data_IF_242753821612
#
_entry.id   IF_242753821612
#
_cell.length_a   1.000
_cell.length_b   1.000
_cell.length_c   1.000
_cell.angle_alpha   90.00
_cell.angle_beta   90.00
_cell.angle_gamma   90.00
#
_symmetry.space_group_name_H-M   'P 1'
#
loop_
_entity.id
_entity.type
_entity.pdbx_description
1 polymer ?
#
# COMPACT_ATOMS: atom_id res chain seq x y z
N UNK A 1 9.28 78.18 7.25
CA UNK A 1 7.80 77.78 7.99
C UNK A 1 7.09 78.53 6.74
N UNK A 2 6.66 77.91 5.79
CA UNK A 2 4.99 78.18 4.60
C UNK A 2 5.43 77.03 3.96
N UNK A 3 3.90 76.73 3.94
CA UNK A 3 2.92 76.05 3.42
C UNK A 3 3.50 74.89 2.55
N UNK A 4 2.94 73.40 2.58
CA UNK A 4 1.73 72.35 3.17
C UNK A 4 0.58 72.17 1.12
N UNK A 5 0.82 71.02 1.80
CA UNK A 5 -0.53 70.04 0.44
C UNK A 5 0.09 69.89 -0.37
N UNK A 6 0.58 68.46 -0.39
CA UNK A 6 -0.75 66.96 -0.37
C UNK A 6 -1.74 67.10 -1.88
N UNK A 7 -1.53 66.39 -2.66
CA UNK A 7 -2.39 65.43 -2.84
C UNK A 7 -2.46 64.35 -4.09
N UNK A 8 -3.06 63.09 -3.69
CA UNK A 8 -2.60 61.49 -4.80
C UNK A 8 -3.58 61.92 -6.41
N UNK A 9 -2.68 61.17 -7.46
CA UNK A 9 -3.35 60.89 -8.25
C UNK A 9 -2.95 59.66 -8.60
N UNK A 10 -3.59 58.43 -8.47
CA UNK A 10 -3.54 57.32 -9.51
C UNK A 10 -4.03 57.53 -10.93
N UNK A 11 -2.81 57.01 -11.60
CA UNK A 11 -3.47 56.84 -13.11
C UNK A 11 -3.17 55.45 -13.86
N UNK A 12 -4.31 55.00 -14.05
CA UNK A 12 -4.19 52.91 -14.80
C UNK A 12 -3.68 53.64 -16.00
N UNK A 13 -2.68 52.92 -16.82
CA UNK A 13 -1.82 52.95 -18.32
C UNK A 13 -2.21 51.79 -18.58
N UNK A 14 -3.11 51.43 -19.49
CA UNK A 14 -3.35 49.59 -20.35
C UNK A 14 -2.77 49.67 -21.20
N UNK A 15 -1.81 48.49 -22.00
CA UNK A 15 -1.09 47.58 -22.94
C UNK A 15 -0.18 48.72 -23.51
N UNK A 16 0.53 47.87 -24.41
CA UNK A 16 0.06 46.82 -24.91
C UNK A 16 1.34 45.37 -24.75
N UNK A 17 1.39 44.58 -25.11
CA UNK A 17 1.83 43.13 -24.89
C UNK A 17 2.89 42.90 -25.55
N UNK A 18 4.22 42.18 -25.10
CA UNK A 18 5.33 41.28 -25.63
C UNK A 18 5.01 39.73 -26.03
N UNK A 19 4.40 39.51 -27.10
CA UNK A 19 4.85 37.90 -27.01
C UNK A 19 6.08 37.51 -27.11
N UNK A 20 6.53 37.12 -26.05
CA UNK A 20 7.82 36.04 -26.78
C UNK A 20 7.64 34.75 -27.15
N UNK A 21 7.98 34.86 -28.29
CA UNK A 21 7.38 33.31 -28.94
C UNK A 21 9.04 32.66 -28.71
N UNK A 22 9.38 31.76 -27.60
CA UNK A 22 10.51 31.40 -27.39
C UNK A 22 9.86 29.59 -27.27
N UNK A 23 10.58 29.14 -28.15
CA UNK A 23 10.82 27.32 -28.33
C UNK A 23 10.26 26.02 -27.35
N UNK A 24 9.76 25.33 -28.02
CA UNK A 24 9.86 24.41 -27.16
C UNK A 24 10.90 23.49 -27.45
N UNK A 25 10.88 23.24 -26.10
CA UNK A 25 11.88 22.27 -25.74
C UNK A 25 11.52 21.43 -24.01
N UNK A 26 11.08 20.46 -23.61
CA UNK A 26 10.29 19.69 -22.79
C UNK A 26 10.33 20.12 -21.93
N UNK A 27 10.35 20.95 -20.93
CA UNK A 27 9.66 22.01 -19.73
C UNK A 27 9.00 20.02 -18.94
N UNK A 28 9.31 19.21 -18.95
CA UNK A 28 8.77 18.27 -18.28
C UNK A 28 9.02 18.60 -16.36
N UNK A 29 8.35 19.49 -15.70
CA UNK A 29 8.32 19.93 -14.60
C UNK A 29 8.48 18.88 -13.78
N UNK A 30 9.28 18.74 -13.10
CA UNK A 30 9.52 17.70 -11.88
C UNK A 30 8.43 18.26 -10.90
N UNK A 31 7.55 17.83 -10.93
CA UNK A 31 6.60 17.53 -9.76
C UNK A 31 6.86 16.94 -9.13
N UNK A 32 7.62 17.29 -8.28
CA UNK A 32 7.74 16.60 -6.68
C UNK A 32 7.54 17.30 -5.81
N UNK A 33 5.88 16.84 -5.91
CA UNK A 33 4.90 16.62 -4.85
C UNK A 33 4.66 15.51 -4.48
N UNK A 34 5.20 14.90 -2.90
CA UNK A 34 4.97 13.72 -2.14
C UNK A 34 3.10 14.10 -2.15
N UNK A 35 2.05 14.01 -3.00
CA UNK A 35 1.04 13.74 -2.87
C UNK A 35 1.33 11.62 -2.41
N UNK A 36 0.31 12.03 -1.32
CA UNK A 36 0.39 10.60 -0.75
C UNK A 36 -0.18 9.67 -1.98
N UNK A 37 0.93 8.73 -2.44
CA UNK A 37 0.20 7.90 -3.71
C UNK A 37 -1.28 7.37 -3.51
N UNK A 38 -2.16 7.51 -4.25
CA UNK A 38 -3.37 7.49 -3.94
C UNK A 38 -3.37 5.65 -3.76
N UNK A 39 -3.60 4.85 -2.95
CA UNK A 39 -3.47 3.64 -2.69
C UNK A 39 -4.92 3.12 -3.81
N UNK A 40 -4.72 2.30 -4.53
CA UNK A 40 -5.95 1.81 -5.76
C UNK A 40 -6.53 0.69 -4.82
N UNK A 41 -8.18 1.22 -4.51
CA UNK A 41 -8.38 0.03 -3.55
C UNK A 41 -9.35 -0.96 -4.91
N UNK A 42 -9.06 -2.20 -4.90
CA UNK A 42 -9.32 -3.40 -5.16
C UNK A 42 -11.03 -4.09 -4.68
N UNK A 43 -11.72 -4.51 -5.48
CA UNK A 43 -12.83 -5.45 -4.99
C UNK A 43 -12.04 -6.86 -4.29
N UNK A 44 -12.83 -7.61 -3.49
CA UNK A 44 -13.13 -8.93 -3.75
C UNK A 44 -12.89 -9.55 -4.34
N UNK A 45 -13.73 -9.27 -5.68
CA UNK A 45 -13.65 -10.29 -7.15
C UNK A 45 -12.45 -10.14 -7.58
N UNK A 46 -11.82 -8.44 -7.52
CA UNK A 46 -10.66 -8.34 -8.16
C UNK A 46 -9.97 -9.33 -7.63
N UNK A 47 -9.58 -8.88 -6.27
CA UNK A 47 -8.16 -9.16 -5.50
C UNK A 47 -8.18 -11.15 -6.04
N UNK A 48 -9.23 -11.87 -5.71
CA UNK A 48 -9.59 -13.44 -5.82
C UNK A 48 -9.27 -13.77 -7.07
N UNK A 49 -9.27 -12.83 -8.01
CA UNK A 49 -9.04 -13.03 -9.78
C UNK A 49 -7.40 -13.22 -9.54
N UNK A 50 -6.61 -11.97 -9.36
CA UNK A 50 -5.61 -11.99 -8.91
C UNK A 50 -4.61 -13.08 -8.19
N UNK A 51 -5.40 -14.19 -7.28
CA UNK A 51 -4.82 -15.10 -6.41
C UNK A 51 -4.94 -16.14 -7.17
N UNK A 52 -6.12 -16.26 -7.81
CA UNK A 52 -6.39 -17.76 -8.58
C UNK A 52 -4.98 -17.80 -9.78
N UNK A 53 -4.72 -16.79 -10.55
CA UNK A 53 -4.15 -16.64 -11.79
C UNK A 53 -2.19 -17.14 -11.16
N UNK A 54 -2.27 -16.93 -10.27
CA UNK A 54 -0.90 -17.67 -9.10
C UNK A 54 -1.23 -18.75 -8.54
N UNK A 55 -2.59 -19.00 -8.46
CA UNK A 55 -2.31 -20.60 -7.16
C UNK A 55 -2.95 -20.30 -5.77
N UNK A 56 -2.82 -18.72 -5.90
CA UNK A 56 -2.83 -18.52 -4.33
C UNK A 56 -4.34 -18.78 -3.58
N UNK A 57 -4.46 -19.78 -2.59
CA UNK A 57 -5.57 -20.20 -1.83
C UNK A 57 -6.07 -19.56 -1.05
N UNK A 58 -7.66 -19.23 -0.49
CA UNK A 58 -7.84 -18.48 0.95
C UNK A 58 -9.00 -19.55 1.50
N UNK A 59 -9.06 -18.93 2.64
CA UNK A 59 -10.14 -19.94 3.38
C UNK A 59 -10.92 -18.98 4.63
N UNK A 60 -12.04 -19.23 4.67
CA UNK A 60 -13.41 -18.29 5.60
C UNK A 60 -13.64 -19.32 6.74
N UNK A 61 -13.34 -18.84 7.62
CA UNK A 61 -13.90 -19.86 9.08
C UNK A 61 -15.73 -19.54 8.82
N UNK A 62 -16.25 -18.52 8.71
CA UNK A 62 -17.43 -17.76 8.36
C UNK A 62 -18.20 -18.36 6.85
N UNK A 63 -17.15 -19.06 6.01
CA UNK A 63 -17.42 -19.15 4.72
C UNK A 63 -18.51 -18.11 4.26
N UNK A 64 -17.79 -16.31 4.34
CA UNK A 64 -18.04 -15.77 4.10
C UNK A 64 -17.06 -14.81 3.12
N UNK A 65 -17.20 -13.50 2.51
CA UNK A 65 -16.46 -12.59 2.25
C UNK A 65 -16.61 -11.02 2.68
N UNK A 66 -17.78 -11.16 3.78
CA UNK A 66 -18.60 -9.33 3.85
C UNK A 66 -17.28 -8.66 5.12
N UNK A 67 -17.04 -7.65 4.80
CA UNK A 67 -15.83 -7.42 5.24
C UNK A 67 -15.96 -6.47 6.75
N UNK A 68 -17.07 -6.61 7.13
CA UNK A 68 -17.67 -6.54 8.56
C UNK A 68 -18.06 -7.47 9.52
N UNK A 69 -17.71 -8.61 9.14
CA UNK A 69 -17.64 -9.79 9.91
C UNK A 69 -16.80 -10.26 9.92
N UNK A 70 -16.34 -10.61 10.99
CA UNK A 70 -14.77 -11.10 12.15
C UNK A 70 -14.33 -12.59 11.16
N UNK A 71 -15.48 -13.09 11.36
CA UNK A 71 -15.60 -14.29 10.64
C UNK A 71 -15.48 -14.98 9.04
N UNK A 72 -15.47 -14.16 8.89
CA UNK A 72 -14.95 -13.46 7.01
C UNK A 72 -13.60 -13.80 6.27
N UNK A 73 -13.19 -14.05 5.64
CA UNK A 73 -12.14 -13.40 4.73
C UNK A 73 -12.28 -12.45 3.80
N UNK A 74 -12.22 -11.25 3.74
CA UNK A 74 -12.67 -10.64 2.66
C UNK A 74 -11.49 -9.81 2.44
N UNK A 75 -11.24 -9.46 1.15
CA UNK A 75 -10.57 -8.36 0.14
C UNK A 75 -11.08 -7.43 -0.63
N UNK A 76 -11.71 -6.99 0.21
CA UNK A 76 -12.52 -5.57 0.24
C UNK A 76 -12.25 -4.37 0.93
N UNK A 77 -11.67 -3.49 -0.36
CA UNK A 77 -10.71 -2.55 -0.42
C UNK A 77 -9.34 -2.71 -0.05
N UNK A 78 -8.90 -4.38 -0.77
CA UNK A 78 -7.61 -4.50 -0.38
C UNK A 78 -6.54 -3.41 -1.65
N UNK A 79 -5.88 -3.05 -0.54
CA UNK A 79 -4.54 -2.46 -1.52
C UNK A 79 -4.10 -3.49 -2.95
N UNK A 80 -4.12 -2.95 -3.74
CA UNK A 80 -3.73 -3.52 -5.19
C UNK A 80 -2.44 -3.70 -5.30
N UNK A 81 -1.37 -2.93 -4.38
CA UNK A 81 -0.19 -3.02 -4.10
C UNK A 81 -0.07 -4.34 -2.67
N UNK A 82 -0.42 -4.93 -2.45
CA UNK A 82 -0.96 -5.72 -1.78
C UNK A 82 -1.00 -6.84 -1.97
N UNK A 83 -2.35 -6.98 -3.32
CA UNK A 83 -2.91 -8.33 -3.60
C UNK A 83 -1.68 -8.50 -5.18
N UNK A 84 -0.89 -7.83 -5.15
CA UNK A 84 0.98 -7.77 -6.06
C UNK A 84 1.67 -8.41 -5.41
N UNK A 85 1.71 -7.58 -4.04
CA UNK A 85 2.56 -8.21 -3.35
C UNK A 85 2.52 -9.32 -3.00
N UNK A 86 0.96 -10.25 -3.07
CA UNK A 86 0.81 -11.62 -2.52
C UNK A 86 1.40 -12.53 -3.77
N UNK A 87 1.26 -12.06 -5.21
CA UNK A 87 1.51 -12.60 -6.07
C UNK A 87 2.96 -12.92 -6.39
N UNK A 88 3.63 -11.81 -5.74
CA UNK A 88 5.52 -11.68 -6.01
C UNK A 88 5.81 -12.73 -4.83
N UNK A 89 5.36 -12.55 -3.78
CA UNK A 89 5.73 -13.81 -2.56
C UNK A 89 5.21 -15.39 -3.01
N UNK A 90 4.43 -15.28 -3.81
CA UNK A 90 4.05 -17.09 -4.42
C UNK A 90 5.13 -17.27 -5.57
N UNK A 91 4.94 -15.86 -6.73
CA UNK A 91 5.96 -16.38 -7.44
C UNK A 91 7.86 -16.89 -7.09
N UNK A 92 7.81 -15.83 -5.95
CA UNK A 92 9.27 -16.05 -5.75
C UNK A 92 9.40 -17.12 -4.46
N UNK A 93 8.73 -17.49 -4.05
CA UNK A 93 8.83 -18.80 -3.15
C UNK A 93 8.28 -20.08 -3.64
N UNK A 94 7.19 -20.08 -4.55
CA UNK A 94 7.01 -21.22 -4.74
C UNK A 94 6.08 -22.11 -4.07
N UNK A 95 5.68 -21.43 -3.29
CA UNK A 95 5.50 -22.44 -1.95
C UNK A 95 3.73 -22.04 -2.12
N UNK A 96 3.39 -22.82 -1.59
CA UNK A 96 2.04 -22.67 -1.43
C UNK A 96 1.04 -21.83 -0.30
N UNK A 97 0.55 -20.99 -0.73
CA UNK A 97 -0.19 -19.71 0.18
C UNK A 97 -1.75 -19.94 0.51
N UNK A 98 -1.73 -20.14 1.33
CA UNK A 98 -3.47 -19.67 2.01
C UNK A 98 -3.37 -18.46 2.59
N UNK A 99 -4.65 -17.97 2.02
CA UNK A 99 -4.42 -16.51 2.73
C UNK A 99 -5.97 -16.85 4.04
N UNK A 100 -5.94 -16.34 5.24
CA UNK A 100 -6.50 -16.38 6.21
C UNK A 100 -7.46 -15.54 6.94
N UNK A 101 -7.13 -14.74 6.63
CA UNK A 101 -6.99 -13.23 6.85
C UNK A 101 -6.93 -11.96 5.97
N UNK A 102 -7.87 -10.76 5.66
CA UNK A 102 -7.44 -9.94 4.92
C UNK A 102 -8.00 -8.65 5.57
N UNK A 103 -8.99 -8.24 4.76
CA UNK A 103 -9.69 -6.72 5.20
C UNK A 103 -10.83 -6.62 6.23
N UNK A 104 -11.29 -7.90 6.61
CA UNK A 104 -12.45 -7.90 7.77
C UNK A 104 -12.03 -7.04 8.70
N UNK A 105 -13.06 -6.97 9.80
CA UNK A 105 -13.32 -6.03 11.00
C UNK A 105 -12.16 -7.09 11.86
N UNK A 106 -12.08 -6.55 13.20
CA UNK A 106 -11.63 -7.58 13.98
C UNK A 106 -10.25 -7.76 14.74
N UNK A 107 -9.35 -6.87 13.20
CA UNK A 107 -7.91 -6.44 13.05
C UNK A 107 -7.63 -5.49 14.34
N UNK A 108 -6.36 -4.86 14.42
CA UNK A 108 -6.02 -3.85 15.47
C UNK A 108 -6.11 -2.65 13.84
N UNK A 109 -5.99 -1.27 14.79
CA UNK A 109 -6.61 -0.01 14.30
C UNK A 109 -4.80 0.53 13.62
N UNK A 110 -5.35 1.41 12.72
CA UNK A 110 -3.85 1.78 12.29
C UNK A 110 -3.86 2.51 10.69
N UNK A 111 -3.03 3.46 10.53
CA UNK A 111 -2.77 3.57 9.26
C UNK A 111 -2.35 2.38 8.23
N UNK A 112 -1.39 1.63 8.61
CA UNK A 112 -0.72 0.15 7.66
C UNK A 112 -1.34 -0.61 8.52
N UNK A 113 -2.96 -1.03 8.36
CA UNK A 113 -3.68 -2.13 8.74
C UNK A 113 -4.37 -2.89 7.83
N UNK A 114 -5.06 -4.03 8.15
CA UNK A 114 -5.93 -5.13 7.95
C UNK A 114 -7.09 -3.99 7.36
N UNK A 115 -7.40 -3.65 7.82
CA UNK A 115 -8.59 -2.46 8.19
C UNK A 115 -8.11 -1.43 6.40
N UNK A 116 -7.31 -1.03 6.28
CA UNK A 116 -6.64 -0.30 5.37
C UNK A 116 -6.11 -0.66 4.03
N UNK A 117 -6.27 -2.54 3.94
CA UNK A 117 -6.05 -2.95 2.83
C UNK A 117 -4.71 -3.22 2.83
N UNK A 118 -3.88 -2.83 4.20
CA UNK A 118 -2.15 -3.11 4.09
C UNK A 118 -1.46 -4.54 4.02
N UNK A 119 -2.76 -5.51 4.97
CA UNK A 119 -2.04 -6.38 5.27
C UNK A 119 -2.80 -7.68 4.70
N UNK A 120 -2.30 -8.52 4.68
CA UNK A 120 -2.38 -10.24 4.85
C UNK A 120 -2.29 -11.57 5.54
N UNK A 121 -3.21 -12.33 6.26
CA UNK A 121 -2.55 -13.39 6.86
C UNK A 121 -2.51 -14.51 5.95
N UNK A 122 -1.44 -15.25 6.32
CA UNK A 122 -1.41 -16.52 5.77
C UNK A 122 -1.45 -17.34 6.76
N UNK A 123 -2.10 -18.73 6.62
CA UNK A 123 -1.44 -19.95 6.91
C UNK A 123 -0.47 -20.86 7.08
N UNK A 124 0.04 -20.75 8.24
CA UNK A 124 1.69 -21.34 8.66
C UNK A 124 1.68 -22.81 7.30
N UNK A 125 2.81 -22.83 6.87
CA UNK A 125 3.36 -23.91 6.12
C UNK A 125 4.79 -23.94 6.43
N UNK A 126 5.71 -24.64 6.42
CA UNK A 126 7.01 -25.38 6.45
C UNK A 126 7.33 -24.33 5.33
N UNK A 127 6.98 -24.16 3.80
CA UNK A 127 7.61 -23.28 2.70
C UNK A 127 8.03 -22.15 2.70
N UNK A 128 6.71 -22.05 3.05
CA UNK A 128 6.68 -20.22 3.28
C UNK A 128 7.76 -20.01 4.34
N UNK A 129 7.58 -20.50 5.57
CA UNK A 129 8.67 -20.53 6.72
C UNK A 129 9.71 -20.34 6.36
N UNK A 130 10.27 -21.28 6.11
CA UNK A 130 11.63 -21.66 5.56
C UNK A 130 11.96 -20.70 4.80
N UNK A 131 11.00 -19.80 3.29
CA UNK A 131 11.39 -19.05 2.37
C UNK A 131 11.52 -17.77 2.92
N UNK A 132 10.34 -17.34 3.85
CA UNK A 132 11.04 -15.87 4.34
C UNK A 132 12.16 -15.70 5.31
N UNK A 133 12.39 -16.96 6.64
CA UNK A 133 13.63 -17.20 7.81
C UNK A 133 15.01 -17.20 6.49
N UNK A 134 14.92 -17.76 5.75
CA UNK A 134 16.12 -17.79 4.77
C UNK A 134 16.61 -16.43 3.76
N UNK A 135 15.39 -15.93 3.58
CA UNK A 135 15.43 -14.87 2.32
C UNK A 135 15.74 -13.48 3.12
N UNK A 136 14.85 -13.13 3.79
CA UNK A 136 14.52 -12.02 4.59
C UNK A 136 15.30 -11.76 5.79
N UNK A 137 15.81 -10.26 6.04
CA UNK A 137 16.41 -9.49 7.10
C UNK A 137 15.46 -9.61 8.66
N UNK A 138 15.85 -10.54 9.40
CA UNK A 138 15.73 -10.35 10.94
C UNK A 138 15.82 -8.98 11.02
N UNK A 139 14.63 -8.50 11.65
CA UNK A 139 14.61 -6.78 12.05
C UNK A 139 14.18 -6.94 14.07
N UNK A 140 13.76 -7.87 14.40
CA UNK A 140 13.99 -7.92 15.80
C UNK A 140 12.19 -8.59 15.79
N UNK A 141 11.37 -7.93 17.65
CA UNK A 141 10.29 -8.40 17.87
C UNK A 141 9.12 -7.54 18.01
N UNK A 142 8.34 -7.52 17.31
CA UNK A 142 7.17 -6.49 17.37
C UNK A 142 6.92 -5.96 18.60
N UNK A 143 6.15 -5.06 19.07
CA UNK A 143 5.44 -4.81 20.75
C UNK A 143 4.79 -6.37 21.61
N UNK A 144 4.15 -7.08 20.32
CA UNK A 144 3.77 -8.26 21.07
C UNK A 144 4.30 -9.36 20.90
N UNK A 145 5.73 -9.40 20.67
CA UNK A 145 6.68 -10.14 20.67
C UNK A 145 6.63 -10.98 19.62
N UNK A 146 5.78 -11.05 18.72
CA UNK A 146 5.89 -11.63 16.75
C UNK A 146 7.82 -11.03 16.46
N UNK A 147 8.29 -12.32 16.62
CA UNK A 147 9.61 -12.07 15.29
C UNK A 147 9.20 -11.40 13.67
N UNK A 148 9.83 -10.54 13.78
CA UNK A 148 9.70 -9.75 12.15
C UNK A 148 10.62 -9.97 11.30
N UNK A 149 10.64 -9.79 10.34
CA UNK A 149 11.36 -10.30 8.72
C UNK A 149 11.23 -8.93 7.61
N UNK A 150 11.72 -8.53 7.18
CA UNK A 150 12.25 -7.50 6.42
C UNK A 150 12.74 -8.20 5.02
N UNK A 151 11.48 -8.36 3.78
CA UNK A 151 12.23 -8.43 2.70
C UNK A 151 12.65 -7.30 1.66
N UNK A 152 13.57 -7.46 1.10
CA UNK A 152 14.66 -6.45 0.01
C UNK A 152 13.63 -5.39 -0.23
N UNK A 153 12.08 -5.35 -0.72
CA UNK A 153 11.59 -4.39 -0.83
C UNK A 153 10.80 -3.68 -0.13
N UNK A 154 11.01 -3.99 1.59
CA UNK A 154 10.59 -3.36 2.50
C UNK A 154 9.22 -4.22 2.82
N UNK A 155 8.95 -5.00 2.47
CA UNK A 155 7.55 -5.64 3.08
C UNK A 155 7.83 -6.35 4.44
N UNK A 156 7.14 -6.41 5.22
CA UNK A 156 7.07 -6.93 6.58
C UNK A 156 6.61 -7.87 6.81
N UNK A 157 6.92 -9.17 7.32
CA UNK A 157 6.67 -10.60 7.88
C UNK A 157 6.98 -10.98 9.47
N UNK A 158 5.71 -10.63 10.28
CA UNK A 158 5.31 -11.42 11.36
C UNK A 158 5.03 -12.55 11.57
N UNK A 159 6.07 -13.72 12.14
CA UNK A 159 5.24 -14.66 12.69
C UNK A 159 4.91 -14.68 14.10
N UNK A 160 3.14 -14.55 13.70
CA UNK A 160 2.48 -14.67 15.06
C UNK A 160 2.40 -16.34 15.80
N UNK A 161 3.54 -17.00 15.24
CA UNK A 161 3.05 -18.37 16.11
C UNK A 161 2.03 -19.38 14.57
N UNK A 162 0.84 -19.08 14.71
CA UNK A 162 -0.11 -19.39 14.08
C UNK A 162 -0.40 -19.43 12.54
N UNK A 163 0.01 -18.14 12.33
CA UNK A 163 0.12 -17.85 11.26
C UNK A 163 1.05 -16.72 11.06
N UNK A 164 1.27 -16.16 9.72
CA UNK A 164 2.05 -15.06 9.00
C UNK A 164 1.24 -13.24 8.78
N UNK A 165 1.30 -12.69 9.98
CA UNK A 165 0.96 -11.75 9.72
C UNK A 165 1.85 -10.48 8.57
N UNK A 166 1.64 -10.53 7.16
CA UNK A 166 2.09 -9.98 6.42
C UNK A 166 1.97 -8.09 6.20
N UNK A 167 2.55 -7.17 6.24
CA UNK A 167 2.44 -6.03 5.63
C UNK A 167 3.33 -5.44 4.50
N UNK A 168 2.43 -5.05 3.78
CA UNK A 168 2.64 -4.96 2.54
C UNK A 168 2.63 -3.34 1.99
N UNK A 169 3.83 -2.83 2.02
CA UNK A 169 4.08 -1.03 1.71
C UNK A 169 4.33 -1.21 0.07
N UNK A 170 4.70 -2.13 -0.87
CA UNK A 170 4.73 -2.07 -2.12
C UNK A 170 4.38 -3.79 -2.42
N UNK A 171 4.02 -3.49 -3.64
CA UNK A 171 4.33 -5.33 -4.59
C UNK A 171 5.18 -6.03 -4.73
N UNK A 172 6.68 -5.60 -3.77
CA UNK A 172 7.72 -6.84 -4.00
C UNK A 172 8.43 -6.83 -4.98
N UNK A 173 7.98 -5.72 -6.35
CA UNK A 173 9.26 -5.56 -7.63
C UNK A 173 8.01 -5.87 -8.67
N UNK A 174 7.15 -5.76 -8.75
CA UNK A 174 6.09 -5.49 -9.31
C UNK A 174 6.84 -4.20 -9.97
#
# INVERSE_FOLDING_TARGET
>A
MKFRSALTALALAVAPGLAVLGGAGDALAAQDSAQAAAVTKISHATATSMFREVGITWSSSGNCSDRNNATCTSFTQLNLATAQGAQTLKRASGCALNITGGTETGHASGTYSHWNGYKLDYGKNTCVTNYIKGNFAYIGLRGDGAPQYQSGSGNIYADEGNHWDVLYYNCGGC
#
